data_IF_767629548150
#
_entry.id   IF_767629548150
#
_cell.length_a   1.000
_cell.length_b   1.000
_cell.length_c   1.000
_cell.angle_alpha   90.00
_cell.angle_beta   90.00
_cell.angle_gamma   90.00
#
_symmetry.space_group_name_H-M   'P 1'
#
loop_
_entity.id
_entity.type
_entity.pdbx_description
1 polymer ?
#
# COMPACT_ATOMS: atom_id res chain seq x y z
N UNK A 1 0.28 2.36 -13.40
CA UNK A 1 0.00 1.01 -13.83
C UNK A 1 0.90 1.09 -14.70
N UNK A 2 0.45 1.16 -16.10
CA UNK A 2 1.57 1.11 -17.05
C UNK A 2 3.03 1.36 -16.86
N UNK A 3 3.57 2.51 -16.35
CA UNK A 3 4.60 2.86 -16.24
C UNK A 3 5.78 1.56 -15.23
N UNK A 4 4.84 1.22 -14.17
CA UNK A 4 5.52 -0.11 -13.20
C UNK A 4 5.72 -1.07 -13.82
N UNK A 5 4.71 -1.90 -15.18
CA UNK A 5 4.54 -2.55 -15.43
C UNK A 5 5.91 -2.56 -16.86
N UNK A 6 6.57 -1.10 -17.31
CA UNK A 6 7.34 -1.17 -18.15
C UNK A 6 8.50 -0.99 -17.78
N UNK A 7 8.82 -0.61 -16.68
CA UNK A 7 9.78 -0.63 -15.53
C UNK A 7 10.29 -2.02 -15.34
N UNK A 8 9.68 -2.83 -14.96
CA UNK A 8 9.50 -4.34 -14.70
C UNK A 8 9.94 -5.12 -16.14
N UNK A 9 9.55 -4.90 -16.78
CA UNK A 9 9.87 -5.27 -18.37
C UNK A 9 11.07 -4.90 -18.76
N UNK A 10 11.76 -3.96 -18.67
CA UNK A 10 12.86 -3.19 -18.56
C UNK A 10 14.09 -3.69 -18.11
N UNK A 11 13.27 -4.05 -16.77
CA UNK A 11 15.06 -4.68 -15.66
C UNK A 11 15.02 -5.82 -16.54
N UNK A 12 13.66 -6.75 -16.43
CA UNK A 12 13.83 -8.31 -16.92
C UNK A 12 14.80 -8.50 -18.09
N UNK A 13 14.51 -7.62 -19.13
CA UNK A 13 15.51 -7.69 -20.05
C UNK A 13 17.13 -7.55 -19.64
N UNK A 14 16.91 -6.86 -19.09
CA UNK A 14 18.90 -6.41 -18.23
C UNK A 14 19.20 -7.59 -17.67
N UNK A 15 18.07 -8.32 -16.64
CA UNK A 15 18.62 -9.22 -15.77
C UNK A 15 17.90 -10.43 -15.98
N UNK A 16 17.72 -10.79 -17.13
CA UNK A 16 17.02 -12.30 -17.62
C UNK A 16 16.52 -13.22 -15.89
N UNK A 17 18.06 -13.87 -15.74
CA UNK A 17 18.41 -15.03 -15.40
C UNK A 17 17.93 -14.73 -13.41
N UNK A 18 17.79 -13.83 -13.46
CA UNK A 18 17.65 -13.54 -11.77
C UNK A 18 16.12 -13.33 -11.47
N UNK A 19 15.30 -14.50 -10.54
CA UNK A 19 14.04 -14.06 -10.06
C UNK A 19 13.93 -12.64 -9.31
N UNK A 20 12.81 -12.21 -9.98
CA UNK A 20 11.83 -10.73 -9.23
C UNK A 20 11.07 -11.00 -8.10
N UNK A 21 11.44 -10.52 -7.21
CA UNK A 21 10.72 -9.67 -6.12
C UNK A 21 9.80 -8.51 -6.23
N UNK A 22 8.85 -8.06 -5.92
CA UNK A 22 8.07 -7.33 -5.91
C UNK A 22 7.68 -6.79 -4.71
N UNK A 23 8.03 -5.34 -3.96
CA UNK A 23 7.45 -4.68 -2.52
C UNK A 23 7.14 -3.54 -2.80
N UNK A 24 5.74 -3.69 -2.57
CA UNK A 24 5.13 -1.86 -2.40
C UNK A 24 4.30 -1.54 -1.28
N UNK A 25 5.23 -0.53 -0.64
CA UNK A 25 4.63 -0.07 0.63
C UNK A 25 3.35 1.23 0.20
N UNK A 26 2.78 1.54 1.22
CA UNK A 26 1.47 2.36 0.97
C UNK A 26 0.49 2.23 -0.83
N UNK A 27 0.90 3.25 -1.39
CA UNK A 27 0.02 3.77 -2.38
C UNK A 27 0.92 2.46 -3.37
N UNK A 28 2.00 2.39 -3.21
CA UNK A 28 2.93 1.28 -4.08
C UNK A 28 2.04 -0.25 -3.85
N UNK A 29 1.47 -0.55 -2.34
CA UNK A 29 1.30 -1.59 -2.08
C UNK A 29 -0.06 -2.09 -2.68
N UNK A 30 -1.09 -1.27 -2.93
CA UNK A 30 -2.19 -1.15 -4.10
C UNK A 30 -1.65 -1.22 -5.37
N UNK A 31 -0.33 -0.66 -6.06
CA UNK A 31 -0.25 -0.77 -7.26
C UNK A 31 0.00 -1.86 -7.91
N UNK A 32 1.18 -2.58 -6.69
CA UNK A 32 1.44 -4.33 -6.67
C UNK A 32 0.11 -5.35 -6.86
N UNK A 33 -0.77 -5.09 -5.88
CA UNK A 33 -1.69 -5.48 -5.88
C UNK A 33 -2.25 -5.41 -7.21
N UNK A 34 -2.36 -4.41 -8.00
CA UNK A 34 -3.41 -4.21 -8.98
C UNK A 34 -1.88 -4.86 -10.43
N UNK A 35 -1.11 -4.76 -10.12
CA UNK A 35 -0.41 -5.52 -11.21
C UNK A 35 0.09 -6.97 -11.08
N UNK A 36 -0.40 -7.51 -9.71
CA UNK A 36 -0.51 -8.93 -9.84
C UNK A 36 -1.91 -9.45 -10.12
N UNK A 37 -3.07 -8.95 -10.41
CA UNK A 37 -4.00 -9.05 -10.98
C UNK A 37 -4.26 -8.77 -12.54
N UNK A 38 -3.42 -7.69 -12.68
CA UNK A 38 -3.40 -7.37 -14.48
C UNK A 38 -2.49 -8.10 -15.41
N UNK A 39 -1.44 -8.62 -14.67
CA UNK A 39 -0.34 -9.28 -15.07
C UNK A 39 -0.03 -10.07 -14.38
N UNK A 40 -0.78 -11.38 -14.24
CA UNK A 40 -0.13 -12.65 -13.78
C UNK A 40 0.36 -13.36 -13.84
N UNK A 41 1.12 -12.66 -15.22
CA UNK A 41 1.86 -13.92 -16.01
C UNK A 41 3.52 -12.99 -16.13
N UNK A 42 3.56 -11.67 -15.46
CA UNK A 42 4.90 -10.83 -15.37
C UNK A 42 6.16 -11.37 -14.76
N UNK A 43 6.07 -12.71 -14.79
CA UNK A 43 7.18 -13.59 -14.30
C UNK A 43 7.82 -12.82 -12.90
N UNK A 44 6.62 -11.98 -11.83
CA UNK A 44 7.18 -12.43 -10.81
C UNK A 44 7.22 -13.61 -9.67
N UNK A 45 8.51 -13.80 -8.77
CA UNK A 45 8.61 -14.75 -8.11
C UNK A 45 7.77 -14.73 -6.84
N UNK A 46 7.95 -13.80 -5.90
CA UNK A 46 7.43 -13.08 -4.98
C UNK A 46 6.79 -11.88 -4.45
N UNK A 47 5.63 -11.83 -3.94
CA UNK A 47 5.43 -10.34 -3.25
C UNK A 47 5.38 -9.98 -1.71
N UNK A 48 5.79 -8.80 -1.88
CA UNK A 48 6.04 -8.02 -0.29
C UNK A 48 4.72 -6.73 -0.56
N UNK A 49 3.60 -6.91 0.51
CA UNK A 49 2.18 -6.01 0.55
C UNK A 49 2.52 -5.26 1.73
N UNK A 50 2.80 -4.30 1.92
CA UNK A 50 3.85 -3.71 3.07
C UNK A 50 2.83 -2.25 3.13
N UNK A 51 2.06 -2.27 4.08
CA UNK A 51 1.68 -0.66 4.72
C UNK A 51 0.33 -0.55 3.90
N UNK A 52 -0.42 -1.99 3.33
CA UNK A 52 -1.90 -1.91 2.74
C UNK A 52 -3.44 -1.57 3.70
N UNK A 53 -4.33 -1.69 2.94
CA UNK A 53 -5.44 -2.01 3.54
C UNK A 53 -6.85 -2.32 2.52
N UNK A 54 -7.90 -2.49 3.88
CA UNK A 54 -9.04 -3.01 2.87
C UNK A 54 -10.19 -2.00 3.21
N UNK A 55 -10.75 -1.54 2.41
CA UNK A 55 -11.69 -0.32 2.96
C UNK A 55 -13.37 -0.77 2.88
N UNK A 56 -14.01 -0.17 3.05
CA UNK A 56 -15.35 -0.27 3.05
C UNK A 56 -16.09 -0.06 1.92
N UNK A 57 -16.94 -0.67 1.31
CA UNK A 57 -17.03 -0.30 -0.02
C UNK A 57 -17.97 0.55 -0.37
N UNK A 58 -19.08 0.88 0.70
CA UNK A 58 -19.59 1.93 0.35
C UNK A 58 -18.67 3.48 0.60
N UNK A 59 -17.53 3.46 1.88
CA UNK A 59 -16.86 4.11 1.77
C UNK A 59 -16.37 4.60 0.45
N UNK A 60 -15.28 3.54 -0.19
CA UNK A 60 -15.08 4.24 -1.28
C UNK A 60 -16.18 4.10 -2.33
N UNK A 61 -17.28 4.37 -2.72
CA UNK A 61 -18.25 4.81 -3.96
C UNK A 61 -18.47 6.09 -3.00
N UNK A 62 -19.03 6.29 -1.82
CA UNK A 62 -19.00 7.97 -1.63
C UNK A 62 -17.54 8.56 -1.82
N UNK A 63 -16.53 8.65 -1.32
CA UNK A 63 -14.91 9.19 -1.27
C UNK A 63 -15.03 9.51 -3.25
N UNK A 64 -15.31 8.38 -3.72
CA UNK A 64 -15.16 8.15 -5.61
C UNK A 64 -16.19 9.18 -5.77
N UNK A 65 -17.71 9.00 -5.38
CA UNK A 65 -18.48 10.58 -5.68
C UNK A 65 -17.92 11.91 -5.21
N UNK A 66 -17.34 11.97 -4.39
CA UNK A 66 -16.78 13.62 -3.65
C UNK A 66 -15.63 13.93 -4.77
N UNK A 67 -14.94 12.54 -4.96
CA UNK A 67 -13.33 12.95 -5.90
C UNK A 67 -14.07 13.58 -7.03
N UNK A 68 -15.19 12.95 -7.91
CA UNK A 68 -15.88 13.03 -8.95
C UNK A 68 -16.35 14.71 -9.21
N UNK A 69 -17.29 15.05 -7.81
CA UNK A 69 -17.61 16.12 -8.25
C UNK A 69 -16.32 17.43 -7.94
N UNK A 70 -15.67 17.15 -7.30
CA UNK A 70 -14.41 18.10 -6.68
C UNK A 70 -13.75 18.25 -8.28
N UNK A 71 -13.16 17.30 -8.91
CA UNK A 71 -12.54 17.07 -10.36
C UNK A 71 -13.61 17.88 -10.89
N UNK A 72 -15.13 17.35 -11.61
CA UNK A 72 -15.83 18.20 -11.99
C UNK A 72 -15.98 19.72 -12.23
N UNK A 73 -15.83 20.54 -10.91
CA UNK A 73 -15.86 21.43 -10.18
C UNK A 73 -14.77 22.46 -10.28
N UNK A 74 -13.82 21.98 -9.76
CA UNK A 74 -12.43 22.55 -9.02
C UNK A 74 -11.11 22.35 -10.30
N UNK A 75 -11.30 21.45 -11.32
CA UNK A 75 -10.38 20.53 -11.93
C UNK A 75 -9.81 18.92 -11.34
N UNK A 76 -9.20 18.52 -12.15
CA UNK A 76 -8.74 17.33 -11.88
C UNK A 76 -6.65 17.60 -11.32
N UNK A 77 -5.71 18.72 -11.23
CA UNK A 77 -4.69 18.82 -11.42
C UNK A 77 -4.87 20.03 -10.15
N UNK A 78 -5.77 20.00 -9.43
CA UNK A 78 -5.93 20.76 -7.85
C UNK A 78 -5.51 20.30 -7.25
N UNK A 79 -5.03 20.54 -5.95
CA UNK A 79 -5.16 19.74 -4.69
C UNK A 79 -6.42 20.57 -3.99
N UNK A 80 -7.53 19.52 -3.23
CA UNK A 80 -8.58 19.94 -2.63
C UNK A 80 -8.91 19.62 -0.88
N UNK A 81 -8.21 20.63 0.01
CA UNK A 81 -8.01 20.26 1.47
C UNK A 81 -9.32 19.48 1.85
N UNK A 82 -10.49 19.89 2.01
CA UNK A 82 -11.70 19.38 2.44
C UNK A 82 -12.03 17.97 1.62
N UNK A 83 -11.60 17.37 1.06
CA UNK A 83 -11.48 15.87 0.38
C UNK A 83 -10.27 15.44 1.45
N UNK A 84 -8.89 15.86 0.96
CA UNK A 84 -7.82 15.70 2.35
C UNK A 84 -8.08 15.49 3.21
N UNK A 85 -8.58 16.33 4.16
CA UNK A 85 -9.13 15.73 5.40
C UNK A 85 -10.36 14.94 6.02
N UNK A 86 -10.66 14.54 4.41
CA UNK A 86 -11.96 13.83 4.75
C UNK A 86 -11.32 12.13 4.54
N UNK A 87 -10.11 12.09 3.83
CA UNK A 87 -9.29 11.04 3.42
C UNK A 87 -8.32 10.37 4.83
N UNK A 88 -7.57 11.85 5.35
CA UNK A 88 -6.72 11.44 6.38
C UNK A 88 -6.62 12.22 7.21
N UNK A 89 -7.37 12.91 7.61
CA UNK A 89 -7.71 13.75 8.96
C UNK A 89 -7.93 12.99 9.93
N UNK A 90 -8.57 11.85 10.09
CA UNK A 90 -8.49 10.86 11.44
C UNK A 90 -7.33 10.08 11.85
N UNK A 91 -6.15 10.07 10.58
CA UNK A 91 -4.90 9.35 11.09
C UNK A 91 -3.65 9.33 12.32
N UNK A 92 -4.59 10.62 12.70
CA UNK A 92 -3.25 10.87 14.13
C UNK A 92 -4.08 10.76 15.16
N UNK A 93 -5.35 10.08 15.34
CA UNK A 93 -6.80 10.24 16.05
C UNK A 93 -6.15 9.39 17.13
N UNK A 94 -5.23 8.49 17.30
CA UNK A 94 -4.99 7.24 18.40
C UNK A 94 -3.83 7.95 19.00
N UNK A 95 -2.95 9.22 17.98
CA UNK A 95 -1.39 9.37 19.05
C UNK A 95 -1.47 10.33 19.73
N UNK A 96 -1.23 9.80 21.29
CA UNK A 96 -1.25 11.14 21.72
C UNK A 96 -0.36 12.17 21.60
N UNK A 97 -0.56 13.87 21.51
CA UNK A 97 0.11 14.84 21.57
C UNK A 97 0.70 14.68 20.30
N UNK A 98 0.02 14.48 18.91
CA UNK A 98 0.69 14.32 17.71
C UNK A 98 0.84 15.84 17.51
N UNK A 99 2.70 16.02 16.87
CA UNK A 99 2.81 17.03 17.01
C UNK A 99 2.53 18.08 15.79
N UNK A 100 2.56 17.03 14.24
CA UNK A 100 2.04 17.50 12.71
C UNK A 100 1.12 16.83 12.12
N UNK A 101 0.87 17.17 10.74
CA UNK A 101 -0.38 16.02 10.53
C UNK A 101 0.23 14.55 9.90
N UNK A 102 1.69 14.62 9.70
CA UNK A 102 1.96 13.30 9.71
C UNK A 102 2.45 12.20 11.10
N UNK A 103 2.57 12.70 11.90
CA UNK A 103 2.44 11.68 12.96
C UNK A 103 2.57 10.24 13.13
N UNK A 104 1.53 9.67 12.11
CA UNK A 104 1.04 8.64 12.01
C UNK A 104 2.07 7.58 10.91
N UNK A 105 2.72 8.47 10.62
CA UNK A 105 3.68 7.67 9.41
C UNK A 105 4.92 7.54 10.10
N UNK A 106 5.32 7.74 10.83
CA UNK A 106 6.53 6.72 11.94
C UNK A 106 6.60 7.20 12.98
N UNK A 107 6.86 6.37 13.77
CA UNK A 107 6.76 6.68 15.43
C UNK A 107 8.08 7.26 15.79
N UNK A 108 9.36 7.43 15.06
CA UNK A 108 10.76 7.66 15.22
C UNK A 108 10.43 9.35 14.80
N UNK A 109 10.30 10.58 15.46
CA UNK A 109 10.80 11.90 15.11
C UNK A 109 12.31 12.35 14.62
N UNK A 110 13.23 11.24 14.69
CA UNK A 110 13.94 12.02 14.05
C UNK A 110 13.57 11.44 12.16
N UNK A 111 13.23 10.53 11.97
CA UNK A 111 12.43 9.86 10.66
C UNK A 111 11.97 10.70 10.15
N UNK A 112 10.75 11.29 11.23
CA UNK A 112 9.30 12.30 11.14
C UNK A 112 10.24 13.81 10.41
N UNK A 113 11.09 14.22 11.03
CA UNK A 113 11.25 15.23 10.86
C UNK A 113 12.07 15.38 9.22
N UNK A 114 12.78 14.53 8.98
CA UNK A 114 13.63 14.37 7.68
C UNK A 114 12.65 14.27 7.15
N UNK A 115 11.65 13.07 6.98
CA UNK A 115 10.12 13.40 5.83
C UNK A 115 9.84 14.69 5.69
N UNK A 116 9.19 15.65 7.14
CA UNK A 116 9.24 16.91 6.89
C UNK A 116 10.12 17.91 5.87
N UNK A 117 11.27 17.87 6.30
CA UNK A 117 12.47 18.83 5.67
C UNK A 117 12.43 18.14 4.23
N UNK A 118 12.27 17.32 3.50
CA UNK A 118 12.67 16.88 1.94
C UNK A 118 11.15 17.00 1.32
N UNK A 119 12.22 18.41 0.55
CA UNK A 119 10.89 18.97 -0.61
C UNK A 119 10.21 18.15 -1.68
N UNK A 120 10.99 16.87 -1.82
CA UNK A 120 10.38 15.31 -2.51
C UNK A 120 9.41 14.78 -1.56
N UNK A 121 8.91 15.14 -0.44
CA UNK A 121 7.98 14.33 0.58
C UNK A 121 6.46 15.39 0.78
N UNK A 122 5.63 14.68 1.34
CA UNK A 122 4.74 15.69 2.70
C UNK A 122 3.77 16.49 1.19
N UNK A 123 3.96 16.32 -0.45
CA UNK A 123 3.13 16.92 -0.98
C UNK A 123 1.80 16.57 -0.78
N UNK A 124 0.72 17.62 -1.08
CA UNK A 124 -0.58 17.42 -1.37
C UNK A 124 -0.97 16.65 -2.66
N UNK A 125 -1.89 15.42 -2.51
CA UNK A 125 -2.38 15.12 -4.19
C UNK A 125 -3.95 15.78 -4.23
N UNK A 126 -3.43 15.42 -5.83
CA UNK A 126 -4.38 16.24 -6.44
C UNK A 126 -5.60 15.26 -6.65
N UNK A 127 -6.77 15.95 -7.18
CA UNK A 127 -8.24 15.67 -6.33
C UNK A 127 -8.06 14.02 -7.78
N UNK A 128 -7.67 14.57 -8.96
CA UNK A 128 -7.62 13.48 -9.75
C UNK A 128 -6.62 12.37 -9.18
N UNK A 129 -5.55 12.50 -9.11
CA UNK A 129 -4.54 11.60 -7.99
C UNK A 129 -5.79 10.93 -6.83
N UNK A 130 -6.13 11.34 -6.13
CA UNK A 130 -7.35 10.94 -5.42
C UNK A 130 -8.23 9.86 -5.70
N UNK A 131 -8.94 10.36 -6.89
CA UNK A 131 -10.20 9.75 -8.03
C UNK A 131 -9.21 8.54 -8.01
N UNK A 132 -8.45 8.35 -8.78
CA UNK A 132 -7.73 7.38 -9.16
C UNK A 132 -7.07 6.27 -8.37
N UNK A 133 -6.29 7.11 -6.94
CA UNK A 133 -6.38 5.77 -6.01
C UNK A 133 -7.64 5.14 -5.24
N UNK A 134 -8.59 6.11 -5.20
CA UNK A 134 -9.83 5.49 -4.46
C UNK A 134 -10.35 4.27 -5.24
N UNK A 135 -10.13 4.60 -6.61
CA UNK A 135 -10.62 3.65 -8.01
C UNK A 135 -9.62 1.86 -7.83
N UNK A 136 -8.32 2.55 -8.10
CA UNK A 136 -7.47 1.56 -7.88
C UNK A 136 -7.77 0.19 -6.56
N UNK A 137 -7.76 1.15 -5.30
CA UNK A 137 -8.44 0.81 -4.16
C UNK A 137 -9.86 0.24 -4.28
N UNK A 138 -10.97 0.04 -4.96
CA UNK A 138 -11.93 -0.34 -5.22
C UNK A 138 -11.40 -1.89 -6.04
N UNK A 139 -10.87 -1.59 -7.00
CA UNK A 139 -10.07 -2.42 -7.99
C UNK A 139 -10.11 -3.80 -7.20
N UNK A 140 -8.67 -3.62 -6.40
CA UNK A 140 -7.98 -4.61 -5.55
C UNK A 140 -8.64 -5.28 -4.73
N UNK A 141 -10.60 -5.37 -4.35
CA UNK A 141 -10.88 -5.74 -3.81
C UNK A 141 -12.05 -6.35 -4.73
N UNK A 142 -12.83 -6.64 -5.54
CA UNK A 142 -13.20 -7.30 -6.51
C UNK A 142 -12.62 -8.65 -6.68
N UNK A 143 -14.14 -9.41 -6.25
CA UNK A 143 -13.60 -10.88 -6.12
C UNK A 143 -13.02 -11.05 -8.10
N UNK A 144 -12.91 -10.33 -8.64
CA UNK A 144 -13.29 -11.01 -10.34
C UNK A 144 -12.12 -10.64 -10.63
N UNK A 145 -11.06 -9.52 -10.09
CA UNK A 145 -9.69 -9.00 -10.38
C UNK A 145 -9.02 -10.06 -9.08
N UNK A 146 -9.10 -10.27 -8.16
CA UNK A 146 -8.61 -11.35 -7.04
C UNK A 146 -8.36 -12.84 -7.96
N UNK A 147 -9.35 -13.07 -8.40
CA UNK A 147 -9.05 -14.47 -9.30
C UNK A 147 -8.27 -14.64 -9.98
N UNK A 148 -8.17 -13.33 -10.68
CA UNK A 148 -7.05 -13.51 -12.01
C UNK A 148 -5.64 -13.59 -11.66
N UNK A 149 -4.98 -13.54 -10.49
CA UNK A 149 -4.33 -13.43 -9.61
C UNK A 149 -3.61 -15.32 -10.32
N UNK A 150 -2.01 -15.15 -10.02
CA UNK A 150 -1.58 -16.47 -9.82
C UNK A 150 -1.77 -16.95 -8.91
N UNK A 151 -2.15 -18.38 -8.58
CA UNK A 151 -2.70 -18.93 -7.12
C UNK A 151 -1.32 -19.54 -6.81
N UNK A 152 -0.73 -19.65 -7.17
CA UNK A 152 1.19 -20.01 -6.67
C UNK A 152 2.15 -19.03 -6.19
N UNK A 153 1.53 -17.89 -6.78
CA UNK A 153 2.67 -16.77 -6.31
C UNK A 153 2.83 -16.41 -4.81
N UNK A 154 3.96 -17.22 -3.82
CA UNK A 154 3.58 -16.30 -2.25
C UNK A 154 3.89 -15.07 -1.90
N UNK A 155 2.59 -14.54 -1.15
CA UNK A 155 2.33 -12.87 -1.27
C UNK A 155 2.68 -12.97 0.80
N UNK A 156 3.81 -12.01 0.92
CA UNK A 156 4.03 -11.58 2.24
C UNK A 156 3.08 -10.32 2.62
N UNK A 157 1.81 -9.96 3.75
CA UNK A 157 1.82 -9.06 3.99
C UNK A 157 2.36 -8.56 5.07
N UNK A 158 2.90 -7.44 5.37
CA UNK A 158 3.73 -7.06 6.77
C UNK A 158 2.73 -5.52 6.81
N UNK A 159 2.52 -5.16 7.96
CA UNK A 159 2.12 -3.70 8.68
C UNK A 159 2.40 -3.73 10.35
N UNK A 160 2.73 -2.29 10.58
CA UNK A 160 2.15 -2.00 11.35
C UNK A 160 0.89 -1.97 12.32
N UNK A 161 0.84 -2.54 13.49
CA UNK A 161 -0.45 -2.34 14.54
C UNK A 161 -1.38 -1.24 14.81
N UNK A 162 0.30 0.21 14.80
CA UNK A 162 -0.29 1.39 15.28
C UNK A 162 -0.54 2.08 13.75
N UNK A 163 -0.54 1.58 12.53
CA UNK A 163 -1.12 2.31 11.11
C UNK A 163 -2.07 2.53 11.40
N UNK A 164 -3.08 3.84 10.62
CA UNK A 164 -4.51 4.16 10.31
C UNK A 164 -4.76 3.29 9.05
N UNK A 165 -3.65 3.45 8.21
CA UNK A 165 -4.07 3.17 6.91
C UNK A 165 -4.93 1.62 6.47
N UNK A 166 -4.04 0.99 7.08
CA UNK A 166 -4.54 -0.50 7.80
C UNK A 166 -5.57 -0.90 8.80
N UNK A 167 -6.06 0.33 9.25
CA UNK A 167 -6.85 0.27 10.10
C UNK A 167 -6.80 -0.73 11.71
N UNK A 168 -5.30 -0.36 11.63
CA UNK A 168 -4.89 -0.68 13.42
C UNK A 168 -4.80 -1.99 13.20
N UNK A 169 -3.90 -2.79 12.13
CA UNK A 169 -4.18 -4.11 11.45
C UNK A 169 -5.26 -4.71 10.85
N UNK A 170 -6.53 -4.11 11.34
CA UNK A 170 -7.49 -4.83 10.72
C UNK A 170 -8.23 -5.18 9.28
N UNK A 171 -7.22 -3.80 8.64
CA UNK A 171 -8.05 -3.98 7.08
C UNK A 171 -6.29 -4.86 6.66
N UNK A 172 -5.43 -5.13 7.07
CA UNK A 172 -4.14 -5.78 6.70
C UNK A 172 -4.38 -7.52 6.39
N UNK A 173 -5.54 -7.62 7.89
CA UNK A 173 -5.73 -8.79 8.03
C UNK A 173 -6.96 -9.21 7.03
N UNK A 174 -7.98 -8.28 6.69
CA UNK A 174 -8.95 -8.80 5.79
C UNK A 174 -8.79 -8.83 4.35
N UNK A 175 -7.24 -8.09 4.20
CA UNK A 175 -6.80 -8.16 2.89
C UNK A 175 -6.03 -9.70 2.39
N UNK A 176 -5.30 -9.64 3.21
CA UNK A 176 -4.73 -11.09 3.63
C UNK A 176 -5.79 -11.83 3.86
N UNK A 177 -7.08 -12.09 4.22
CA UNK A 177 -7.82 -13.26 3.91
C UNK A 177 -9.25 -13.28 2.49
N UNK A 178 -8.94 -12.21 1.77
CA UNK A 178 -9.10 -11.80 0.46
C UNK A 178 -8.44 -13.00 -0.39
N UNK A 179 -7.37 -12.58 -0.09
CA UNK A 179 -5.89 -13.30 -1.11
C UNK A 179 -6.56 -14.79 -0.83
N UNK A 180 -6.47 -15.32 0.44
CA UNK A 180 -6.22 -16.95 0.71
C UNK A 180 -8.14 -17.37 0.29
N UNK A 181 -9.04 -16.25 0.51
CA UNK A 181 -10.21 -16.93 -0.33
C UNK A 181 -10.31 -16.81 -1.50
N UNK A 182 -9.69 -16.14 -2.07
CA UNK A 182 -9.46 -16.30 -3.71
C UNK A 182 -8.25 -16.94 -4.35
N UNK A 183 -8.26 -17.88 -3.40
CA UNK A 183 -7.80 -19.24 -3.75
C UNK A 183 -6.09 -19.14 -3.65
N UNK A 184 -5.31 -18.08 -3.42
CA UNK A 184 -4.28 -17.98 -2.97
C UNK A 184 -3.42 -19.19 -2.49
N UNK A 185 -2.38 -19.84 -2.42
CA UNK A 185 -1.80 -21.21 -2.24
C UNK A 185 -1.25 -20.57 -0.84
N UNK A 186 0.07 -19.44 -1.06
CA UNK A 186 0.72 -19.14 -0.01
C UNK A 186 0.51 -17.83 0.27
N UNK A 187 -0.25 -17.02 1.30
CA UNK A 187 -0.41 -16.24 2.17
C UNK A 187 0.28 -15.66 3.52
N UNK A 188 1.09 -15.03 3.66
CA UNK A 188 1.80 -14.58 4.77
C UNK A 188 1.34 -13.40 5.57
N UNK A 189 1.36 -13.57 6.81
CA UNK A 189 1.27 -11.99 7.31
C UNK A 189 1.54 -11.74 8.55
N UNK A 190 2.58 -10.57 8.98
CA UNK A 190 3.47 -10.20 9.75
C UNK A 190 3.07 -8.94 10.11
N UNK A 191 2.57 -8.68 11.38
CA UNK A 191 1.98 -7.48 11.91
C UNK A 191 3.12 -6.87 13.17
N UNK A 192 3.17 -5.65 13.13
CA UNK A 192 4.87 -5.04 14.01
C UNK A 192 3.95 -4.30 15.08
N UNK A 193 3.98 -4.66 16.33
CA UNK A 193 2.97 -4.08 17.61
C UNK A 193 3.33 -2.55 18.28
N UNK A 194 4.84 -2.18 17.82
CA UNK A 194 5.00 -0.84 17.97
C UNK A 194 5.46 0.35 17.12
N UNK A 195 5.17 -0.41 15.68
CA UNK A 195 5.11 0.31 14.72
C UNK A 195 3.95 1.01 14.02
N UNK A 196 4.14 2.18 13.25
CA UNK A 196 3.10 2.60 12.78
C UNK A 196 3.19 2.67 10.95
N UNK A 197 2.99 3.32 10.16
CA UNK A 197 2.41 3.18 8.56
C UNK A 197 3.96 3.01 8.13
N UNK A 198 5.36 3.48 8.49
CA UNK A 198 6.50 3.22 7.97
C UNK A 198 7.37 2.10 8.61
N UNK A 199 6.40 0.92 8.57
CA UNK A 199 7.45 -0.62 8.85
C UNK A 199 8.65 -0.32 8.77
N UNK A 200 9.32 -0.22 7.44
CA UNK A 200 10.55 0.39 7.21
C UNK A 200 11.52 1.15 8.00
N UNK A 201 11.39 2.02 8.18
CA UNK A 201 12.11 3.26 8.77
C UNK A 201 11.93 3.44 10.67
N UNK A 202 10.56 2.97 11.03
CA UNK A 202 9.90 2.50 12.37
C UNK A 202 10.89 1.85 13.51
N UNK A 203 10.05 1.64 14.93
CA UNK A 203 10.79 1.25 15.66
C UNK A 203 11.28 -0.11 15.60
N UNK A 204 10.60 -1.06 14.93
CA UNK A 204 10.97 -2.12 14.18
C UNK A 204 11.57 -2.89 13.17
N UNK A 205 12.16 -1.58 12.28
CA UNK A 205 12.46 -1.83 11.05
C UNK A 205 13.68 -2.59 10.75
N UNK A 206 15.18 -2.79 12.08
CA UNK A 206 15.63 -4.12 12.01
C UNK A 206 14.76 -5.58 11.69
N UNK A 207 13.83 -5.57 12.40
CA UNK A 207 13.26 -7.15 12.76
C UNK A 207 12.55 -7.69 11.16
N UNK A 208 12.13 -5.92 10.81
CA UNK A 208 11.14 -5.96 9.62
C UNK A 208 12.18 -6.35 8.30
N UNK A 209 13.33 -5.72 8.36
CA UNK A 209 14.10 -6.28 6.93
C UNK A 209 14.76 -7.53 7.25
N UNK A 210 15.12 -7.86 8.49
CA UNK A 210 14.93 -9.57 8.74
C UNK A 210 14.38 -10.48 8.19
N UNK A 211 12.82 -10.07 8.72
CA UNK A 211 11.48 -10.87 8.41
C UNK A 211 11.65 -11.23 6.81
N UNK A 212 11.39 -10.08 6.09
CA UNK A 212 11.00 -10.00 4.98
C UNK A 212 12.39 -10.76 3.92
N UNK A 213 13.53 -10.39 4.62
CA UNK A 213 15.15 -10.91 4.12
C UNK A 213 14.47 -12.69 3.88
N UNK A 214 13.78 -13.34 4.89
CA UNK A 214 13.90 -14.53 5.53
C UNK A 214 12.67 -15.40 4.65
N UNK A 215 11.73 -14.55 4.78
CA UNK A 215 10.66 -14.72 3.70
C UNK A 215 11.17 -15.23 2.45
N UNK A 216 11.68 -14.04 1.74
CA UNK A 216 12.18 -13.94 0.60
C UNK A 216 13.16 -15.17 -0.24
N UNK A 217 14.32 -15.32 0.98
CA UNK A 217 15.24 -16.43 0.65
C UNK A 217 14.12 -17.69 0.67
N UNK A 218 13.06 -18.09 1.69
CA UNK A 218 12.67 -19.77 1.93
C UNK A 218 11.65 -19.56 0.44
N UNK A 219 11.39 -18.47 -0.51
CA UNK A 219 10.38 -18.76 -1.73
C UNK A 219 11.17 -18.79 -2.58
N UNK A 220 12.69 -18.23 -2.48
CA UNK A 220 13.59 -18.45 -4.11
C UNK A 220 14.84 -18.93 -4.27
N UNK A 221 15.79 -18.87 -3.06
CA UNK A 221 16.72 -19.70 -2.60
C UNK A 221 16.54 -21.16 -2.09
#
# INVERSE_FOLDING_TARGET
MDDTYALLQKTHGECPQLPYVILGHSMGSFLTRTLLYRHPDSGIRAAVICGTAWQPDAALKTGLAMCRHVCQKHGETQVYEPLRNLIFGSYNRRIPEAKTPFDWVCGDAQILNAYLADPLCGFSETAGLDRDMLTGIRMNQKRENLARMDKKLPVLFVAGTQDPVGNYGRGVRKSAEAFRKAGMEDVELILYDKSRHEILNDAEKEQVFQDIFQWISSKIL
#
